data_IF_799266486745
#
_entry.id   IF_799266486745
#
_cell.length_a   1.000
_cell.length_b   1.000
_cell.length_c   1.000
_cell.angle_alpha   90.00
_cell.angle_beta   90.00
_cell.angle_gamma   90.00
#
_symmetry.space_group_name_H-M   'P 1'
#
loop_
_entity.id
_entity.type
_entity.pdbx_description
1 polymer ?
#
# COMPACT_ATOMS: atom_id res chain seq x y z
N UNK A 1 -0.40 -18.89 -13.47
CA UNK A 1 -0.36 -17.77 -13.60
C UNK A 1 -1.16 -16.79 -12.18
N UNK A 2 -0.87 -16.14 -11.57
CA UNK A 2 -1.78 -15.36 -10.73
C UNK A 2 -2.04 -14.06 -10.54
N UNK A 3 -3.90 -14.10 -10.78
CA UNK A 3 -4.33 -12.81 -10.95
C UNK A 3 -4.53 -12.48 -9.58
N UNK A 4 -3.72 -11.15 -9.33
CA UNK A 4 -3.46 -10.52 -7.98
C UNK A 4 -5.14 -9.91 -7.38
N UNK A 5 -5.80 -10.40 -7.27
CA UNK A 5 -7.14 -9.97 -6.15
C UNK A 5 -6.80 -9.08 -5.54
N UNK A 6 -5.81 -8.76 -4.71
CA UNK A 6 -5.02 -8.01 -3.80
C UNK A 6 -4.94 -6.84 -4.45
N UNK A 7 -4.67 -6.42 -5.79
CA UNK A 7 -5.23 -4.81 -6.40
C UNK A 7 -6.70 -4.64 -6.58
N UNK A 8 -7.39 -5.62 -7.13
CA UNK A 8 -8.15 -5.52 -7.06
C UNK A 8 -9.27 -4.56 -6.16
N UNK A 9 -8.84 -5.86 -4.78
CA UNK A 9 -9.66 -5.06 -3.46
C UNK A 9 -8.65 -3.94 -2.91
N UNK A 10 -7.64 -3.35 -3.59
CA UNK A 10 -7.09 -2.43 -3.15
C UNK A 10 -7.85 -1.04 -3.74
N UNK A 11 -8.23 -1.53 -5.35
CA UNK A 11 -8.69 -0.85 -6.27
C UNK A 11 -10.46 -0.29 -5.67
N UNK A 12 -10.76 -1.39 -5.21
CA UNK A 12 -12.15 -1.41 -4.66
C UNK A 12 -12.28 -0.07 -3.42
N UNK A 13 -11.29 -0.59 -2.56
CA UNK A 13 -11.13 0.01 -1.58
C UNK A 13 -10.79 1.56 -1.50
N UNK A 14 -10.08 2.06 -2.34
CA UNK A 14 -9.54 3.00 -2.92
C UNK A 14 -10.68 4.10 -3.46
N UNK A 15 -11.48 3.43 -4.18
CA UNK A 15 -12.68 3.83 -4.86
C UNK A 15 -14.21 4.08 -3.93
N UNK A 16 -13.95 3.51 -2.97
CA UNK A 16 -14.81 3.48 -2.01
C UNK A 16 -14.61 4.70 -1.10
N UNK A 17 -13.60 4.81 -0.23
CA UNK A 17 -12.53 5.62 0.30
C UNK A 17 -12.91 7.31 -0.50
N UNK A 18 -12.49 7.21 -1.83
CA UNK A 18 -12.65 8.41 -2.25
C UNK A 18 -13.75 9.01 -2.89
N UNK A 19 -14.53 8.54 -3.08
CA UNK A 19 -16.23 8.63 -3.71
C UNK A 19 -17.20 8.79 -2.19
N UNK A 20 -17.01 8.29 -1.17
CA UNK A 20 -17.71 7.75 -0.34
C UNK A 20 -17.32 7.91 1.37
N UNK A 21 -16.19 8.54 1.55
CA UNK A 21 -15.73 8.90 2.30
C UNK A 21 -16.35 8.70 3.96
N UNK A 22 -17.50 9.60 3.95
CA UNK A 22 -18.69 9.99 5.20
C UNK A 22 -19.05 8.71 5.73
N UNK A 23 -19.74 7.91 4.54
CA UNK A 23 -20.08 6.44 4.60
C UNK A 23 -19.12 5.70 5.98
N UNK A 24 -17.70 5.58 4.98
CA UNK A 24 -16.81 4.74 5.68
C UNK A 24 -16.51 5.48 7.27
N UNK A 25 -16.28 6.58 7.47
CA UNK A 25 -15.96 7.46 8.43
C UNK A 25 -17.22 7.36 9.24
N UNK A 26 -18.69 7.26 9.51
CA UNK A 26 -19.82 6.80 9.95
C UNK A 26 -20.45 5.56 10.51
N UNK A 27 -19.29 4.57 9.92
CA UNK A 27 -19.15 3.19 10.51
C UNK A 27 -18.54 2.91 11.52
N UNK A 28 -16.94 3.84 11.60
CA UNK A 28 -16.33 3.68 12.48
C UNK A 28 -16.54 4.41 14.05
N UNK A 29 -17.25 3.27 15.08
CA UNK A 29 -17.59 4.40 16.32
C UNK A 29 -15.85 5.21 16.96
N UNK A 30 -16.29 6.07 17.38
CA UNK A 30 -15.38 6.93 18.18
C UNK A 30 -14.68 8.09 17.08
N UNK A 31 -15.11 8.13 15.66
CA UNK A 31 -14.22 8.79 15.13
C UNK A 31 -15.09 10.02 14.02
N UNK A 32 -14.70 11.37 14.53
CA UNK A 32 -14.96 12.25 14.45
C UNK A 32 -15.09 12.46 12.63
N UNK A 33 -16.31 13.22 12.37
CA UNK A 33 -16.24 12.90 10.78
C UNK A 33 -16.87 14.24 10.73
N UNK A 34 -15.10 15.28 10.60
CA UNK A 34 -14.85 16.24 10.06
C UNK A 34 -14.51 16.60 9.03
N UNK A 35 -14.61 17.73 8.48
CA UNK A 35 -13.96 18.40 6.92
C UNK A 35 -12.82 17.73 7.10
N UNK A 36 -11.53 17.69 7.56
CA UNK A 36 -10.25 16.91 8.27
C UNK A 36 -10.01 15.62 7.85
N UNK A 37 -11.14 15.01 8.72
CA UNK A 37 -11.10 13.44 8.53
C UNK A 37 -11.40 12.80 6.74
N UNK A 38 -12.69 13.99 6.49
CA UNK A 38 -12.80 13.62 4.68
C UNK A 38 -12.15 13.56 4.07
N UNK A 39 -11.06 14.90 4.17
CA UNK A 39 -10.14 14.91 3.09
C UNK A 39 -8.78 14.02 3.40
N UNK A 40 -8.81 13.70 4.64
CA UNK A 40 -7.63 13.20 4.45
C UNK A 40 -8.22 11.16 4.20
N UNK A 41 -9.20 10.77 4.61
CA UNK A 41 -9.81 9.66 3.92
C UNK A 41 -9.85 9.53 2.12
N UNK A 42 -10.29 10.44 1.53
CA UNK A 42 -10.21 10.96 0.17
C UNK A 42 -8.45 10.54 -0.74
N UNK A 43 -7.76 11.48 0.22
CA UNK A 43 -6.12 11.54 0.07
C UNK A 43 -5.80 10.29 0.08
N UNK A 44 -5.91 9.64 0.95
CA UNK A 44 -5.88 7.36 1.25
C UNK A 44 -6.67 6.35 0.19
N UNK A 45 -7.76 7.28 0.11
CA UNK A 45 -8.41 6.53 -1.71
C UNK A 45 -7.64 6.62 -2.60
N UNK A 46 -7.51 8.18 -3.04
CA UNK A 46 -6.42 8.31 -4.09
C UNK A 46 -5.19 7.80 -4.08
N UNK A 47 -4.51 7.53 -2.64
CA UNK A 47 -3.12 6.69 -2.91
C UNK A 47 -3.32 5.29 -3.16
N UNK A 48 -4.63 4.87 -2.91
CA UNK A 48 -4.66 3.35 -3.14
C UNK A 48 -5.07 3.09 -4.46
N UNK A 49 -5.74 4.17 -5.32
CA UNK A 49 -5.94 4.05 -6.15
C UNK A 49 -4.67 4.09 -7.48
N UNK A 50 -4.13 4.93 -7.25
CA UNK A 50 -2.52 5.34 -8.09
C UNK A 50 -1.79 4.01 -7.73
N UNK A 51 -1.79 3.90 -6.15
CA UNK A 51 -0.82 2.76 -5.70
C UNK A 51 -1.36 1.20 -7.10
N UNK A 52 -2.82 0.97 -7.09
CA UNK A 52 -3.12 -0.31 -7.98
C UNK A 52 -3.26 -0.03 -9.40
N UNK A 53 -3.35 1.21 -9.79
CA UNK A 53 -3.42 1.85 -11.23
C UNK A 53 -1.65 1.37 -11.64
N UNK A 54 -0.93 2.01 -10.61
CA UNK A 54 0.81 1.92 -11.10
C UNK A 54 1.30 0.57 -10.75
N UNK A 55 0.71 -0.30 -9.64
CA UNK A 55 0.91 -1.62 -9.53
C UNK A 55 0.63 -3.17 -11.28
N UNK A 56 -0.60 -2.35 -11.75
CA UNK A 56 -1.36 -2.94 -12.76
C UNK A 56 -1.79 -4.58 -12.10
N UNK A 57 -2.63 -5.75 -12.99
CA UNK A 57 -3.11 -6.27 -12.78
C UNK A 57 -1.40 -7.92 -12.76
N UNK A 58 0.02 -7.15 -13.64
CA UNK A 58 1.09 -8.08 -13.23
C UNK A 58 2.12 -7.48 -13.13
N UNK A 59 2.64 -7.00 -11.85
CA UNK A 59 3.54 -5.81 -11.31
C UNK A 59 4.98 -6.93 -11.22
N UNK A 60 6.17 -6.32 -11.38
CA UNK A 60 7.54 -6.88 -11.30
C UNK A 60 7.64 -6.93 -9.57
N UNK A 61 8.62 -7.91 -9.23
CA UNK A 61 8.85 -8.10 -8.28
C UNK A 61 9.00 -6.46 -7.41
N UNK A 62 10.10 -5.67 -8.05
CA UNK A 62 10.41 -4.37 -7.77
C UNK A 62 9.24 -3.82 -6.90
N UNK A 63 8.06 -3.62 -8.07
CA UNK A 63 7.00 -3.12 -7.88
C UNK A 63 6.30 -3.31 -6.32
N UNK A 64 6.26 -5.11 -6.64
CA UNK A 64 5.30 -5.47 -5.43
C UNK A 64 6.20 -4.71 -3.46
N UNK A 65 7.84 -4.36 -4.10
CA UNK A 65 8.53 -4.27 -3.44
C UNK A 65 8.48 -3.03 -2.56
N UNK A 66 8.25 -2.21 -3.62
CA UNK A 66 8.24 -0.44 -3.46
C UNK A 66 6.86 -0.40 -2.79
N UNK A 67 5.72 -1.42 -2.58
CA UNK A 67 4.42 -1.54 -2.43
C UNK A 67 4.47 -1.40 -1.13
N UNK A 68 5.01 -2.52 -0.93
CA UNK A 68 5.33 -2.96 0.61
C UNK A 68 6.11 -1.90 1.05
N UNK A 69 7.24 -1.32 1.14
CA UNK A 69 7.80 -0.27 1.30
C UNK A 69 7.03 0.81 1.41
N UNK A 70 6.04 0.99 0.99
CA UNK A 70 5.48 2.24 1.03
C UNK A 70 3.81 2.07 2.62
N UNK A 71 3.76 0.93 2.11
CA UNK A 71 2.56 0.56 2.93
C UNK A 71 3.33 0.38 4.05
N UNK A 72 4.34 0.16 4.44
CA UNK A 72 5.28 0.03 6.02
C UNK A 72 5.27 1.15 6.47
N UNK A 73 6.01 2.20 6.17
CA UNK A 73 6.61 3.48 6.32
C UNK A 73 4.74 4.02 6.79
N UNK A 74 3.51 3.95 5.73
CA UNK A 74 2.97 4.82 6.32
C UNK A 74 2.22 3.94 7.31
N UNK A 75 1.86 2.68 7.80
CA UNK A 75 2.05 2.44 8.61
C UNK A 75 2.27 2.63 9.75
N UNK A 76 3.67 2.91 10.04
CA UNK A 76 4.27 3.02 11.42
C UNK A 76 3.84 4.72 11.66
N UNK A 77 3.95 5.85 10.34
CA UNK A 77 3.34 7.13 10.20
C UNK A 77 1.44 7.39 11.36
N UNK A 78 0.87 6.56 10.18
CA UNK A 78 -0.31 6.45 11.33
C UNK A 78 -0.63 6.11 12.47
N UNK A 79 0.48 5.16 13.02
CA UNK A 79 0.79 4.82 14.14
C UNK A 79 1.25 5.66 15.50
N UNK A 80 2.27 6.54 14.77
CA UNK A 80 2.67 7.41 15.57
C UNK A 80 1.64 8.84 15.34
N UNK A 81 1.03 9.06 14.44
CA UNK A 81 0.06 10.19 14.42
C UNK A 81 -1.27 9.72 15.78
N UNK A 82 -1.42 8.13 15.79
CA UNK A 82 -2.37 7.88 16.94
C UNK A 82 -2.24 8.12 17.94
N UNK A 83 -0.21 7.78 18.23
CA UNK A 83 0.08 8.01 19.64
C UNK A 83 -0.02 9.44 20.04
N UNK A 84 0.50 10.40 19.25
CA UNK A 84 0.45 11.61 19.31
C UNK A 84 -0.82 12.43 20.04
N UNK A 85 -2.08 11.59 19.07
CA UNK A 85 -3.24 12.63 18.80
C UNK A 85 -4.33 11.27 19.39
N UNK A 86 -4.53 11.40 21.18
CA UNK A 86 -5.46 10.64 21.25
C UNK A 86 -7.13 10.81 20.92
N UNK A 87 -7.16 12.22 20.50
CA UNK A 87 -8.62 12.43 20.33
C UNK A 87 -9.15 11.89 18.82
N UNK A 88 -8.14 11.60 17.88
CA UNK A 88 -8.34 10.79 16.43
C UNK A 88 -7.60 9.69 16.54
N UNK A 89 -6.96 8.92 17.48
CA UNK A 89 -6.29 7.89 17.20
C UNK A 89 -6.90 6.49 16.83
N UNK A 90 -8.31 6.37 17.22
CA UNK A 90 -9.04 5.01 16.87
C UNK A 90 -9.18 5.11 14.91
N UNK A 91 -9.01 6.23 14.43
CA UNK A 91 -9.00 6.56 13.13
C UNK A 91 -7.75 6.39 12.59
N UNK A 92 -6.48 6.62 13.32
CA UNK A 92 -5.15 6.39 13.16
C UNK A 92 -4.79 5.17 13.27
N UNK A 93 -5.66 4.42 14.39
CA UNK A 93 -5.05 2.68 14.53
C UNK A 93 -5.85 2.54 13.38
N UNK A 94 -7.03 2.13 13.07
CA UNK A 94 -7.55 1.66 11.83
C UNK A 94 -7.07 1.81 10.45
N UNK A 95 -6.80 2.81 10.04
CA UNK A 95 -6.03 3.45 9.04
C UNK A 95 -4.59 1.89 9.03
N UNK A 96 -3.63 2.02 10.32
CA UNK A 96 -2.46 1.69 10.45
C UNK A 96 -2.48 0.07 10.27
N UNK A 97 -3.39 -0.42 10.79
CA UNK A 97 -4.34 -1.85 10.55
C UNK A 97 -4.41 -2.31 9.16
N UNK A 98 -4.93 -1.38 8.44
CA UNK A 98 -5.38 -1.61 6.90
C UNK A 98 -3.76 -1.48 6.28
N UNK A 99 -2.71 -0.52 6.66
CA UNK A 99 -2.14 -0.21 5.80
C UNK A 99 -0.82 -1.26 6.00
N UNK A 100 -0.66 -2.11 7.44
CA UNK A 100 0.27 -3.34 7.83
C UNK A 100 -0.66 -4.47 7.20
N UNK A 101 -2.04 -4.63 7.07
CA UNK A 101 -2.01 -5.77 6.25
C UNK A 101 -2.14 -5.67 4.59
N UNK A 102 -1.84 -4.39 4.05
CA UNK A 102 -1.41 -4.45 2.96
C UNK A 102 -0.07 -4.67 2.31
N UNK A 103 0.84 -4.33 3.56
CA UNK A 103 2.17 -4.65 3.21
C UNK A 103 2.91 -6.28 3.76
N UNK A 104 2.17 -6.84 4.59
CA UNK A 104 1.75 -7.92 4.88
C UNK A 104 1.75 -8.70 3.73
N UNK A 105 0.70 -8.38 3.01
CA UNK A 105 0.43 -9.28 1.68
C UNK A 105 0.74 -9.56 0.71
N UNK A 106 1.60 -7.95 0.18
CA UNK A 106 2.27 -7.58 -0.44
C UNK A 106 3.61 -8.42 -0.16
N UNK A 107 3.90 -8.54 0.93
CA UNK A 107 5.37 -9.10 1.55
C UNK A 107 4.99 -10.73 0.90
N UNK A 108 4.18 -11.31 1.57
CA UNK A 108 3.82 -12.52 0.80
C UNK A 108 3.88 -12.86 -0.41
N UNK A 109 3.56 -12.16 -1.21
CA UNK A 109 2.98 -12.18 -2.58
C UNK A 109 4.53 -12.28 -3.58
N UNK A 110 5.26 -11.53 -2.85
CA UNK A 110 6.82 -10.73 -2.99
C UNK A 110 7.56 -12.48 -2.79
N UNK A 111 7.47 -12.68 -1.76
CA UNK A 111 8.09 -14.39 -1.14
C UNK A 111 7.26 -15.27 -2.18
N UNK A 112 6.44 -15.49 -2.57
CA UNK A 112 5.34 -16.26 -3.18
C UNK A 112 5.32 -16.28 -4.99
N UNK A 113 6.05 -15.15 -5.84
CA UNK A 113 5.61 -14.45 -6.99
C UNK A 113 7.02 -15.82 -8.12
N UNK A 114 6.52 -16.16 -8.46
CA UNK A 114 6.51 -17.03 -9.74
C UNK A 114 7.13 -16.23 -10.51
N UNK A 115 8.48 -16.10 -11.38
CA UNK A 115 8.68 -14.87 -12.25
C UNK A 115 7.94 -15.01 -13.30
N UNK A 116 7.35 -14.26 -14.29
CA UNK A 116 7.04 -13.88 -15.54
C UNK A 116 6.47 -12.88 -15.58
N UNK A 117 7.48 -11.72 -15.38
CA UNK A 117 7.36 -10.36 -15.96
C UNK A 117 7.57 -10.31 -17.74
N UNK A 118 6.08 -9.75 -17.98
CA UNK A 118 6.15 -9.28 -19.82
C UNK A 118 6.72 -8.00 -20.04
N UNK A 119 7.37 -7.95 -21.58
CA UNK A 119 7.96 -6.83 -21.36
C UNK A 119 7.86 -5.33 -21.69
N UNK A 120 6.56 -4.91 -21.25
CA UNK A 120 5.96 -3.58 -21.40
C UNK A 120 6.16 -2.72 -20.21
N UNK A 121 6.95 -2.80 -19.47
CA UNK A 121 6.73 -2.22 -17.89
C UNK A 121 7.98 -1.70 -17.66
N UNK A 122 9.32 -1.24 -18.84
CA UNK A 122 10.69 -0.67 -18.36
C UNK A 122 10.83 0.09 -17.12
N UNK A 123 9.72 1.34 -17.54
CA UNK A 123 9.92 2.49 -16.64
C UNK A 123 10.12 2.76 -15.42
N UNK A 124 8.72 2.12 -14.89
CA UNK A 124 8.33 1.84 -13.38
C UNK A 124 9.37 0.86 -13.01
N UNK A 125 9.77 0.06 -13.40
CA UNK A 125 10.72 -0.89 -12.89
C UNK A 125 12.11 -0.50 -12.59
N UNK A 126 12.87 -0.11 -13.64
CA UNK A 126 13.93 0.99 -13.63
C UNK A 126 13.99 1.71 -12.47
N UNK A 127 12.56 2.71 -12.32
CA UNK A 127 12.50 3.52 -11.07
C UNK A 127 12.59 3.24 -10.00
N UNK A 128 11.85 1.57 -9.74
CA UNK A 128 11.93 0.66 -8.63
C UNK A 128 13.04 0.61 -8.41
N UNK A 129 13.99 -0.05 -9.31
CA UNK A 129 14.79 -0.63 -9.12
C UNK A 129 16.41 0.67 -8.82
N UNK A 130 16.02 1.98 -8.63
CA UNK A 130 16.89 3.02 -8.82
C UNK A 130 16.66 3.44 -7.23
N UNK A 131 15.04 3.69 -6.81
CA UNK A 131 14.98 3.83 -5.47
C UNK A 131 15.07 2.91 -4.48
N UNK A 132 14.34 1.78 -4.64
CA UNK A 132 14.00 1.10 -3.37
C UNK A 132 15.74 1.03 -2.60
N UNK A 133 16.82 0.46 -3.23
CA UNK A 133 18.22 0.19 -2.40
C UNK A 133 18.44 1.31 -1.90
N UNK A 134 18.27 3.12 -2.23
CA UNK A 134 18.75 4.12 -1.34
C UNK A 134 17.76 3.98 -0.27
N UNK A 135 16.52 3.28 0.23
CA UNK A 135 15.47 3.62 1.01
C UNK A 135 15.96 2.99 2.20
N UNK A 136 15.70 4.14 3.14
CA UNK A 136 15.59 3.08 4.80
C UNK A 136 14.90 2.07 4.54
N UNK A 137 15.83 0.81 4.98
CA UNK A 137 15.01 -0.56 5.15
C UNK A 137 15.18 -1.19 3.62
N UNK A 138 15.50 -0.82 2.66
CA UNK A 138 15.41 -1.30 1.39
C UNK A 138 15.97 -2.21 0.87
N UNK A 139 16.86 -2.36 1.58
CA UNK A 139 18.12 -3.37 1.23
C UNK A 139 17.53 -4.49 1.33
N UNK A 140 16.80 -5.12 2.90
CA UNK A 140 16.22 -6.38 2.97
C UNK A 140 15.24 -6.63 2.02
N UNK A 141 14.16 -6.04 1.73
CA UNK A 141 13.40 -5.74 0.36
C UNK A 141 14.26 -6.09 -0.75
N UNK A 142 15.12 -5.52 -1.22
CA UNK A 142 16.08 -5.63 -2.58
C UNK A 142 16.47 -7.16 -2.69
N UNK A 143 17.31 -7.45 -1.18
CA UNK A 143 17.91 -8.34 -1.60
C UNK A 143 16.67 -10.41 -1.47
N UNK A 144 15.39 -9.56 -1.41
CA UNK A 144 14.20 -10.34 -1.35
C UNK A 144 13.63 -10.82 -3.31
N UNK A 145 13.88 -9.49 -3.79
CA UNK A 145 13.45 -8.80 -5.29
C UNK A 145 15.01 -9.96 -6.17
N UNK A 146 16.20 -10.05 -5.65
CA UNK A 146 16.92 -11.09 -6.43
C UNK A 146 16.90 -12.31 -5.74
N UNK A 147 16.24 -12.97 -5.06
CA UNK A 147 16.21 -14.24 -4.70
C UNK A 147 14.51 -14.50 -5.98
N UNK A 148 13.90 -13.67 -5.58
CA UNK A 148 12.49 -14.11 -6.62
C UNK A 148 12.74 -14.09 -8.15
N UNK A 149 13.67 -13.33 -8.27
CA UNK A 149 14.41 -13.47 -9.73
C UNK A 149 15.32 -15.02 -10.20
N UNK A 150 15.90 -15.17 -9.04
CA UNK A 150 16.78 -16.46 -9.32
C UNK A 150 16.36 -18.01 -9.48
N UNK A 151 14.17 -17.80 -9.13
CA UNK A 151 13.33 -18.91 -8.61
C UNK A 151 12.62 -19.36 -10.02
#
# INVERSE_FOLDING_TARGET
MSFRWIEVARFLWGTTLLTAPRAVLSRLHGVDVDRNAVVVTRILGARHLVQASLSGLKPSPEVIAAGVWVDSVHSLTTLGLAVVNPHRARGGIFDTVVAAAWAIFGWHDLATAKTTAPPRQRRRDQLAQVVLPRLPGGKPLWARVERARMA
#
